data_IF_093655265886
#
_entry.id   IF_093655265886
#
_cell.length_a   1.000
_cell.length_b   1.000
_cell.length_c   1.000
_cell.angle_alpha   90.00
_cell.angle_beta   90.00
_cell.angle_gamma   90.00
#
_symmetry.space_group_name_H-M   'P 1'
#
loop_
_entity.id
_entity.type
_entity.pdbx_description
1 polymer ?
#
# COMPACT_ATOMS: atom_id res chain seq x y z
N UNK A 1 13.55 -0.90 9.21
CA UNK A 1 12.30 -1.37 8.56
C UNK A 1 11.14 -0.84 8.61
N UNK A 2 10.92 -0.21 7.82
CA UNK A 2 9.40 0.15 7.80
C UNK A 2 8.16 -0.48 7.45
N UNK A 3 6.92 -0.05 8.87
CA UNK A 3 5.74 -0.53 8.77
C UNK A 3 4.83 -0.57 7.52
N UNK A 4 5.34 0.31 6.51
CA UNK A 4 4.47 1.77 5.71
C UNK A 4 4.98 1.01 4.29
N UNK A 5 3.60 0.83 3.30
CA UNK A 5 4.04 0.66 1.98
C UNK A 5 3.18 1.64 1.06
N UNK A 6 3.35 1.93 0.03
CA UNK A 6 2.56 2.86 -1.14
C UNK A 6 1.88 1.52 -2.56
N UNK A 7 1.15 1.88 -2.56
CA UNK A 7 0.29 1.12 -3.80
C UNK A 7 -0.27 1.93 -4.67
N UNK A 8 0.07 1.70 -5.93
CA UNK A 8 -0.72 2.29 -6.98
C UNK A 8 -1.09 1.26 -8.35
N UNK A 9 -2.01 1.73 -9.32
CA UNK A 9 -1.97 0.76 -10.35
C UNK A 9 -3.34 0.35 -10.19
N UNK A 10 -4.36 0.49 -8.84
CA UNK A 10 -5.44 0.50 -8.77
C UNK A 10 -6.78 1.14 -9.34
N UNK A 11 -7.99 0.94 -9.96
CA UNK A 11 -8.75 1.89 -10.43
C UNK A 11 -9.38 3.08 -9.01
N UNK A 12 -10.20 3.61 -9.32
CA UNK A 12 -10.57 4.80 -8.77
C UNK A 12 -11.64 4.46 -8.03
N UNK A 13 -12.11 3.47 -8.03
CA UNK A 13 -13.36 2.77 -7.17
C UNK A 13 -12.74 1.82 -6.07
N UNK A 14 -11.74 1.92 -5.85
CA UNK A 14 -10.88 1.12 -5.31
C UNK A 14 -10.96 2.38 -3.67
N UNK A 15 -10.94 1.85 -2.26
CA UNK A 15 -11.38 2.74 -1.38
C UNK A 15 -10.27 2.24 -0.73
N UNK A 16 -10.10 3.13 0.47
CA UNK A 16 -9.28 2.38 1.54
C UNK A 16 -9.47 1.26 2.15
N UNK A 17 -11.33 0.61 1.96
CA UNK A 17 -11.41 -0.21 2.27
C UNK A 17 -11.32 -1.66 1.90
N UNK A 18 -11.38 -1.68 0.76
CA UNK A 18 -10.82 -2.18 -0.58
C UNK A 18 -9.34 -2.64 -0.05
N UNK A 19 -8.64 -1.78 -0.56
CA UNK A 19 -6.99 -2.04 0.06
C UNK A 19 -6.74 -2.98 1.37
N UNK A 20 -7.52 -2.21 2.11
CA UNK A 20 -7.32 -2.92 3.70
C UNK A 20 -8.02 -4.27 3.49
N UNK A 21 -9.13 -4.99 2.92
CA UNK A 21 -9.40 -5.65 2.41
C UNK A 21 -8.26 -7.02 1.88
N UNK A 22 -7.88 -6.47 1.14
CA UNK A 22 -6.70 -7.26 0.35
C UNK A 22 -5.15 -7.24 1.54
N UNK A 23 -4.77 -6.67 2.20
CA UNK A 23 -3.90 -6.66 2.99
C UNK A 23 -4.19 -7.38 4.38
N UNK A 24 -5.51 -7.06 4.62
CA UNK A 24 -5.86 -8.11 6.05
C UNK A 24 -5.09 -9.67 6.06
N UNK A 25 -5.54 -9.84 5.42
CA UNK A 25 -4.80 -11.94 4.96
C UNK A 25 -3.43 -11.93 5.00
N UNK A 26 -2.44 -10.68 4.91
CA UNK A 26 -1.37 -10.92 5.03
C UNK A 26 -0.96 -9.89 6.63
N UNK A 27 -1.50 -9.25 7.15
CA UNK A 27 -1.21 -9.24 8.49
C UNK A 27 -2.28 -8.08 8.29
N UNK A 28 -1.88 -7.41 10.24
CA UNK A 28 -2.91 -6.33 10.83
C UNK A 28 -2.42 -4.70 10.10
N UNK A 29 -3.31 -4.76 9.26
CA UNK A 29 -3.25 -2.99 8.85
C UNK A 29 -3.83 -1.82 9.93
N UNK A 30 -2.63 -1.33 10.29
CA UNK A 30 -2.80 -0.47 11.24
C UNK A 30 -3.36 0.95 11.09
N UNK A 31 -3.06 1.63 9.41
CA UNK A 31 -3.70 3.08 8.93
C UNK A 31 -3.68 2.72 7.10
N UNK A 32 -4.39 3.03 6.69
CA UNK A 32 -5.00 2.63 5.19
C UNK A 32 -5.20 4.73 4.49
N UNK A 33 -4.60 4.63 3.81
CA UNK A 33 -5.39 6.70 3.25
C UNK A 33 -5.00 6.11 1.96
N UNK A 34 -5.93 6.50 1.07
CA UNK A 34 -5.79 7.08 -0.08
C UNK A 34 -5.67 7.87 -0.66
N UNK A 35 -5.16 8.74 -1.58
CA UNK A 35 -4.26 9.94 -1.69
C UNK A 35 -5.10 9.81 -3.61
N UNK A 36 -5.55 11.25 -3.76
CA UNK A 36 -5.80 11.19 -5.44
C UNK A 36 -5.22 12.41 -5.47
N UNK A 37 -4.68 12.02 -6.82
CA UNK A 37 -3.75 13.19 -7.91
C UNK A 37 -4.41 14.35 -8.30
N UNK A 38 -4.36 15.08 -8.60
CA UNK A 38 -5.05 16.26 -9.76
C UNK A 38 -5.07 15.75 -10.89
N UNK A 39 -4.09 15.02 -11.19
CA UNK A 39 -3.64 14.24 -12.57
C UNK A 39 -4.64 12.80 -12.68
N UNK A 40 -5.55 12.45 -11.92
CA UNK A 40 -6.24 11.64 -11.99
C UNK A 40 -5.12 9.81 -11.55
N UNK A 41 -4.23 10.03 -10.91
CA UNK A 41 -3.75 8.98 -10.52
C UNK A 41 -3.84 8.84 -8.94
N UNK A 42 -3.51 7.59 -8.53
CA UNK A 42 -4.34 7.19 -7.13
C UNK A 42 -3.30 6.52 -6.21
N UNK A 43 -2.89 6.89 -4.99
CA UNK A 43 -2.20 6.26 -4.47
C UNK A 43 -2.45 5.42 -2.72
N UNK A 44 -2.43 4.55 -2.76
CA UNK A 44 -2.85 4.02 -1.36
C UNK A 44 -1.83 3.83 -0.88
N UNK A 45 -1.37 4.83 0.33
CA UNK A 45 -0.57 4.20 1.52
C UNK A 45 -1.29 3.08 2.30
N UNK A 46 -0.61 2.27 2.73
CA UNK A 46 -0.67 1.57 4.13
C UNK A 46 0.00 1.42 4.65
N UNK A 47 -0.43 1.27 5.94
CA UNK A 47 0.77 1.26 7.16
C UNK A 47 0.47 -0.30 8.00
N UNK A 48 1.00 -1.06 8.17
CA UNK A 48 1.28 -2.02 8.72
C UNK A 48 1.25 -2.15 10.77
N UNK A 49 1.29 -3.12 11.17
CA UNK A 49 1.72 -3.03 12.52
C UNK A 49 2.95 -3.86 12.57
N UNK A 50 3.73 -4.90 12.10
CA UNK A 50 4.78 -5.44 12.03
C UNK A 50 5.41 -5.09 10.87
N UNK A 51 7.06 -4.62 10.38
CA UNK A 51 7.82 -4.57 9.18
C UNK A 51 7.95 -5.71 8.63
N UNK A 52 7.83 -7.47 9.16
CA UNK A 52 7.69 -8.59 9.09
C UNK A 52 6.33 -8.59 7.58
N UNK A 53 5.04 -8.48 8.18
CA UNK A 53 4.10 -8.02 7.56
C UNK A 53 4.13 -7.03 5.67
N UNK A 54 5.35 -6.43 5.89
CA UNK A 54 5.39 -6.08 4.92
C UNK A 54 6.66 -6.80 3.75
N UNK A 55 7.73 -7.40 4.30
CA UNK A 55 8.28 -8.40 3.29
C UNK A 55 7.73 -9.20 2.80
N UNK A 56 6.19 -10.21 3.59
CA UNK A 56 5.47 -10.82 3.33
C UNK A 56 4.47 -10.38 2.02
N UNK A 57 4.16 -9.07 1.97
CA UNK A 57 3.37 -8.57 0.78
C UNK A 57 4.21 -7.99 -0.36
N UNK A 58 5.88 -8.02 -0.32
CA UNK A 58 6.20 -7.38 -1.45
C UNK A 58 6.98 -8.74 -1.90
N UNK A 59 6.45 -9.90 -1.42
CA UNK A 59 7.19 -11.50 -1.64
C UNK A 59 5.06 -11.76 -2.93
N UNK A 60 4.66 -11.53 -2.58
CA UNK A 60 3.25 -11.80 -2.46
C UNK A 60 2.98 -10.59 -3.93
N UNK A 61 3.64 -9.39 -4.03
CA UNK A 61 2.79 -8.06 -4.78
C UNK A 61 2.36 -8.70 -5.88
N UNK A 62 3.28 -9.83 -6.91
CA UNK A 62 2.89 -10.44 -7.97
C UNK A 62 1.61 -11.33 -8.68
N UNK A 63 1.07 -11.30 -7.32
CA UNK A 63 -0.46 -11.75 -7.25
C UNK A 63 -1.70 -10.65 -6.69
N UNK A 64 -1.29 -9.79 -6.39
CA UNK A 64 -1.87 -8.48 -6.57
C UNK A 64 -2.18 -7.83 -7.81
N UNK A 65 -3.34 -8.62 -8.50
CA UNK A 65 -4.30 -8.05 -9.93
C UNK A 65 -5.55 -7.73 -9.60
N UNK A 66 -5.58 -5.90 -10.08
CA UNK A 66 -7.16 -5.59 -10.22
C UNK A 66 -7.35 -5.40 -11.73
N UNK A 67 -8.59 -5.66 -12.06
CA UNK A 67 -9.06 -5.06 -13.07
C UNK A 67 -7.79 -5.95 -14.47
N UNK A 68 -6.87 -6.87 -13.84
CA UNK A 68 -6.20 -7.36 -14.92
C UNK A 68 -4.91 -6.51 -15.38
N UNK A 69 -4.75 -5.30 -14.31
CA UNK A 69 -3.42 -4.48 -13.77
C UNK A 69 -2.53 -5.24 -12.62
N UNK A 70 -1.29 -5.05 -12.63
CA UNK A 70 -0.69 -5.75 -11.08
C UNK A 70 -0.65 -4.35 -10.40
N UNK A 71 -0.98 -4.48 -9.08
CA UNK A 71 -0.44 -3.38 -8.11
C UNK A 71 0.94 -3.28 -8.02
N UNK A 72 1.07 -1.99 -8.00
CA UNK A 72 2.99 -1.32 -8.09
C UNK A 72 2.60 -1.65 -6.58
N UNK A 73 3.68 -2.03 -6.09
CA UNK A 73 3.91 -1.87 -4.63
C UNK A 73 5.56 -1.14 -4.20
N UNK A 74 5.73 -0.32 -3.70
CA UNK A 74 7.04 0.00 -3.16
C UNK A 74 7.15 0.46 -1.90
N UNK A 75 8.15 0.64 -0.98
CA UNK A 75 8.85 1.11 0.50
C UNK A 75 8.72 2.66 -0.16
N UNK A 76 7.76 3.52 1.23
CA UNK A 76 8.39 4.91 0.87
C UNK A 76 9.68 5.20 0.67
N UNK A 77 10.58 5.79 0.75
CA UNK A 77 12.02 6.46 0.81
C UNK A 77 11.77 6.99 2.76
N UNK A 78 12.66 6.40 3.39
CA UNK A 78 12.46 6.45 4.79
C UNK A 78 11.82 8.06 5.09
N UNK A 79 11.17 7.94 4.96
CA UNK A 79 10.21 10.09 5.42
C UNK A 79 10.50 9.98 7.16
N UNK A 80 11.17 9.75 7.66
CA UNK A 80 12.15 10.15 9.02
C UNK A 80 13.50 10.86 9.10
N UNK A 81 14.03 11.59 7.95
CA UNK A 81 14.70 12.12 7.86
C UNK A 81 14.63 13.30 7.82
N UNK A 82 13.27 14.04 8.43
CA UNK A 82 13.00 15.80 7.95
C UNK A 82 12.46 15.71 9.49
N UNK A 83 12.58 16.67 10.72
CA UNK A 83 13.41 17.48 10.79
C UNK A 83 13.88 17.58 12.14
N UNK A 84 15.71 17.89 12.27
CA UNK A 84 15.61 18.37 13.38
C UNK A 84 16.38 19.39 13.33
#
# INVERSE_FOLDING_TARGET
>A
MASKIYVSGFPPTYTQRELRQIFVPFGHVKSVKVQRDAHGYIIGVVQMSSPEEVEHIFGAQQVFQVEGKHLDIWEPPDSEAARN
#
